data_IF_199287858175
#
_entry.id   IF_199287858175
#
_cell.length_a   1.000
_cell.length_b   1.000
_cell.length_c   1.000
_cell.angle_alpha   90.00
_cell.angle_beta   90.00
_cell.angle_gamma   90.00
#
_symmetry.space_group_name_H-M   'P 1'
#
loop_
_entity.id
_entity.type
_entity.pdbx_description
1 polymer ?
#
# COMPACT_ATOMS: atom_id res chain seq x y z
N UNK A 1 0.18 7.68 28.39
CA UNK A 1 -0.59 6.67 28.14
C UNK A 1 0.32 5.73 27.78
N UNK A 2 0.38 4.25 27.72
CA UNK A 2 1.45 3.55 27.39
C UNK A 2 1.04 3.29 25.90
N UNK A 3 2.30 3.62 25.30
CA UNK A 3 2.44 3.41 23.86
C UNK A 3 3.29 2.80 23.43
N UNK A 4 2.97 1.70 22.35
CA UNK A 4 3.45 0.54 21.71
C UNK A 4 4.06 0.96 20.23
N UNK A 5 5.24 1.66 20.36
CA UNK A 5 5.87 2.17 18.98
C UNK A 5 6.52 1.10 17.97
N UNK A 6 5.94 0.55 17.01
CA UNK A 6 6.32 -0.38 15.61
C UNK A 6 7.57 0.64 15.11
N UNK A 7 8.91 -0.24 15.91
CA UNK A 7 10.20 0.07 15.19
C UNK A 7 10.40 -0.84 13.87
N UNK A 8 10.64 -0.14 13.03
CA UNK A 8 11.02 -1.20 11.79
C UNK A 8 12.46 -1.38 11.66
N UNK A 9 13.42 -0.55 12.51
CA UNK A 9 14.95 -0.12 11.92
C UNK A 9 15.03 0.77 10.94
N UNK A 10 14.65 1.81 10.67
CA UNK A 10 14.24 2.75 9.65
C UNK A 10 14.22 4.21 10.79
N UNK A 11 14.73 5.23 9.97
CA UNK A 11 15.01 6.20 10.36
C UNK A 11 13.41 7.20 11.26
N UNK A 12 12.73 7.00 10.17
CA UNK A 12 11.38 7.46 11.39
C UNK A 12 10.60 7.24 12.16
N UNK A 13 10.31 5.71 11.95
CA UNK A 13 9.90 4.76 13.24
C UNK A 13 10.95 4.84 14.48
N UNK A 14 11.94 5.31 14.75
CA UNK A 14 13.41 5.79 15.47
C UNK A 14 12.71 6.85 16.15
N UNK A 15 12.55 8.22 15.28
CA UNK A 15 12.33 9.37 15.54
C UNK A 15 10.68 9.40 15.94
N UNK A 16 9.45 8.77 15.26
CA UNK A 16 8.20 8.46 16.17
C UNK A 16 8.31 8.24 17.62
N UNK A 17 9.67 7.31 17.86
CA UNK A 17 9.51 6.71 19.23
C UNK A 17 9.78 7.76 20.23
N UNK A 18 11.11 8.58 19.61
CA UNK A 18 11.44 9.53 20.48
C UNK A 18 11.01 10.32 20.37
N UNK A 19 10.05 10.68 19.67
CA UNK A 19 8.64 12.08 20.04
C UNK A 19 7.81 11.92 20.93
N UNK A 20 7.62 9.91 20.79
CA UNK A 20 6.66 9.51 21.84
C UNK A 20 6.76 10.12 23.67
N UNK A 21 8.82 9.69 23.67
CA UNK A 21 9.23 9.80 24.80
C UNK A 21 9.13 11.14 25.35
N UNK A 22 9.61 12.15 24.46
CA UNK A 22 9.55 13.74 24.83
C UNK A 22 8.38 14.04 25.27
N UNK A 23 7.39 13.42 24.29
CA UNK A 23 5.70 13.98 25.33
C UNK A 23 5.49 13.15 26.27
N UNK A 24 5.89 13.01 27.28
CA UNK A 24 6.24 12.01 28.03
C UNK A 24 5.19 10.34 28.11
N UNK A 25 4.84 10.02 26.98
CA UNK A 25 4.29 8.72 27.24
C UNK A 25 5.38 7.27 27.72
N UNK A 26 4.42 6.56 28.34
CA UNK A 26 5.80 5.37 28.42
C UNK A 26 5.46 4.50 27.24
N UNK A 27 6.40 4.65 26.82
CA UNK A 27 6.77 3.93 25.29
C UNK A 27 7.54 2.72 25.55
N UNK A 28 6.84 1.50 24.79
CA UNK A 28 7.59 0.17 24.23
C UNK A 28 8.12 0.45 23.04
N UNK A 29 9.35 0.03 22.62
CA UNK A 29 9.55 -0.24 21.13
C UNK A 29 8.81 -1.81 20.51
N UNK A 30 8.59 -2.15 19.84
CA UNK A 30 8.39 -3.75 19.00
C UNK A 30 8.66 -3.42 17.19
N UNK A 31 9.52 -4.12 17.04
CA UNK A 31 10.15 -4.90 16.05
C UNK A 31 8.77 -5.85 15.77
N UNK A 32 8.81 -6.00 14.48
CA UNK A 32 7.69 -7.05 13.83
C UNK A 32 8.64 -7.91 13.23
N UNK A 33 8.86 -8.99 13.18
CA UNK A 33 9.53 -10.15 12.62
C UNK A 33 8.28 -11.07 11.74
N UNK A 34 8.25 -10.45 10.57
CA UNK A 34 7.47 -11.54 9.32
C UNK A 34 7.86 -12.05 8.11
N UNK A 35 9.38 -12.53 8.31
CA UNK A 35 9.67 -13.85 8.30
C UNK A 35 10.24 -14.33 8.47
N UNK A 36 10.28 -15.80 8.71
CA UNK A 36 10.95 -16.71 8.66
C UNK A 36 12.10 -17.11 7.58
N UNK A 37 12.38 -16.32 6.70
CA UNK A 37 13.28 -16.83 5.41
C UNK A 37 14.71 -16.28 5.66
N UNK A 38 15.32 -17.38 5.97
CA UNK A 38 17.08 -17.27 5.85
C UNK A 38 17.57 -16.20 5.30
N UNK A 39 16.92 -16.00 3.93
CA UNK A 39 17.43 -15.07 2.85
C UNK A 39 17.01 -13.72 3.09
N UNK A 40 15.87 -13.42 3.98
CA UNK A 40 16.19 -12.26 4.30
C UNK A 40 17.22 -11.55 4.86
N UNK A 41 18.26 -12.28 5.44
CA UNK A 41 19.53 -11.95 5.94
C UNK A 41 20.88 -11.45 5.13
N UNK A 42 20.61 -11.41 4.04
CA UNK A 42 21.19 -10.54 3.06
C UNK A 42 21.36 -9.06 3.61
N UNK A 43 22.72 -8.69 3.58
CA UNK A 43 23.29 -7.48 3.40
C UNK A 43 22.80 -6.37 2.23
N UNK A 44 22.49 -5.33 2.55
CA UNK A 44 21.59 -4.48 1.95
C UNK A 44 20.25 -4.69 1.51
N UNK A 45 19.26 -6.09 2.31
CA UNK A 45 18.13 -6.12 1.82
C UNK A 45 17.64 -4.36 1.99
N UNK A 46 16.42 -4.28 1.26
CA UNK A 46 15.97 -2.57 1.43
C UNK A 46 14.69 -3.04 2.04
N UNK A 47 14.04 -3.96 2.96
CA UNK A 47 12.74 -4.69 3.36
C UNK A 47 13.03 -4.09 4.98
N UNK A 48 12.01 -4.17 5.16
CA UNK A 48 11.51 -3.34 6.69
C UNK A 48 11.78 -5.01 7.62
N UNK A 49 12.28 -6.03 7.31
CA UNK A 49 11.96 -7.49 8.31
C UNK A 49 13.58 -8.51 8.31
N UNK A 50 14.62 -7.73 7.82
CA UNK A 50 15.99 -8.35 8.05
C UNK A 50 16.34 -8.36 9.32
N UNK A 51 17.19 -8.90 10.02
CA UNK A 51 18.17 -9.01 11.33
C UNK A 51 18.73 -7.80 11.41
N UNK A 52 19.09 -7.44 10.72
CA UNK A 52 19.89 -5.78 10.50
C UNK A 52 18.74 -4.95 10.88
N UNK A 53 17.82 -5.10 10.32
CA UNK A 53 16.89 -3.78 11.09
C UNK A 53 16.31 -3.84 12.18
N UNK A 54 16.31 -4.84 12.97
CA UNK A 54 15.40 -5.81 14.22
C UNK A 54 16.66 -4.85 15.17
N UNK A 55 18.37 -5.27 14.51
CA UNK A 55 19.42 -4.80 15.40
C UNK A 55 19.37 -3.53 15.47
N UNK A 56 19.09 -2.07 14.26
CA UNK A 56 19.20 -1.03 14.16
C UNK A 56 17.71 -0.59 14.85
N UNK A 57 16.76 -0.78 15.04
CA UNK A 57 15.82 -0.53 15.56
C UNK A 57 16.21 -0.76 17.35
N UNK A 58 16.92 -2.03 17.59
CA UNK A 58 16.78 -2.18 19.44
C UNK A 58 17.91 -0.93 19.69
N UNK A 59 19.09 -1.04 18.56
CA UNK A 59 19.54 0.41 18.77
C UNK A 59 19.00 1.72 19.18
N UNK A 60 18.10 2.25 18.53
CA UNK A 60 17.73 3.57 18.44
C UNK A 60 16.47 2.61 20.23
N UNK A 61 16.35 2.01 20.61
CA UNK A 61 15.41 2.18 21.69
C UNK A 61 16.53 1.73 23.01
N UNK A 62 17.87 1.14 22.82
CA UNK A 62 18.97 1.45 23.81
C UNK A 62 19.21 2.66 24.06
N UNK A 63 19.07 3.77 23.05
CA UNK A 63 19.36 4.88 22.69
C UNK A 63 18.41 5.85 23.65
N UNK A 64 17.34 5.34 23.18
CA UNK A 64 15.66 6.20 24.08
C UNK A 64 15.82 5.76 25.74
N UNK A 65 16.21 4.83 26.07
CA UNK A 65 16.25 4.20 26.98
C UNK A 65 14.62 3.58 27.24
N UNK A 66 14.26 3.33 26.16
CA UNK A 66 12.98 2.40 26.41
C UNK A 66 13.02 0.94 25.99
N UNK A 67 12.03 -0.32 26.71
CA UNK A 67 12.13 -1.43 26.71
C UNK A 67 11.67 -1.55 25.27
N UNK A 68 12.37 -2.53 24.43
CA UNK A 68 12.50 -3.07 23.15
C UNK A 68 12.33 -4.80 23.24
N UNK A 69 10.80 -5.04 22.23
CA UNK A 69 10.98 -6.84 22.16
C UNK A 69 10.28 -6.80 20.88
N UNK A 70 11.17 -8.16 20.26
CA UNK A 70 10.65 -8.69 18.38
C UNK A 70 9.56 -9.65 19.01
N UNK A 71 8.80 -9.23 18.24
CA UNK A 71 7.39 -10.08 18.09
C UNK A 71 7.13 -10.94 16.72
N UNK A 72 6.92 -12.02 16.56
CA UNK A 72 7.25 -13.10 16.06
C UNK A 72 5.40 -12.88 14.94
N UNK A 73 5.18 -12.47 14.10
CA UNK A 73 3.82 -11.75 13.25
C UNK A 73 4.28 -12.79 11.73
N UNK A 74 5.18 -13.54 11.47
CA UNK A 74 5.23 -14.41 10.27
C UNK A 74 4.28 -15.26 9.81
N UNK A 75 3.58 -16.17 10.06
CA UNK A 75 2.63 -17.21 10.05
C UNK A 75 1.58 -15.98 9.71
N UNK A 76 0.27 -15.00 10.37
CA UNK A 76 -0.17 -14.06 10.17
C UNK A 76 0.26 -13.33 8.89
N UNK A 77 1.37 -12.77 8.72
CA UNK A 77 1.48 -12.25 7.33
C UNK A 77 1.55 -12.94 6.07
N UNK A 78 2.19 -14.40 6.33
CA UNK A 78 2.27 -14.71 5.34
C UNK A 78 0.59 -15.08 5.00
N UNK A 79 -0.30 -15.53 5.94
CA UNK A 79 -1.78 -16.04 5.53
C UNK A 79 -2.74 -14.99 5.21
N UNK A 80 -2.39 -13.67 5.58
CA UNK A 80 -3.01 -12.42 5.52
C UNK A 80 -2.47 -11.10 4.70
N UNK A 81 -1.18 -11.15 4.02
CA UNK A 81 -0.91 -10.41 3.46
C UNK A 81 0.35 -11.36 1.81
N UNK A 82 0.58 -12.26 2.15
CA UNK A 82 1.75 -13.06 1.21
C UNK A 82 0.67 -13.69 0.59
N UNK A 83 -0.32 -14.41 1.16
CA UNK A 83 -0.93 -15.76 0.08
C UNK A 83 -2.53 -14.60 -0.35
N UNK A 84 -2.85 -13.80 0.07
CA UNK A 84 -3.70 -12.62 -0.68
C UNK A 84 -3.20 -11.90 -2.03
N UNK A 85 -1.52 -11.67 -1.73
CA UNK A 85 -1.36 -10.91 -2.44
C UNK A 85 -0.74 -12.05 -4.09
N UNK A 86 -0.52 -13.23 -3.47
CA UNK A 86 -0.17 -14.34 -4.94
C UNK A 86 -1.37 -14.58 -5.43
N UNK A 87 -3.04 -14.77 -4.64
CA UNK A 87 -4.18 -14.92 -5.11
C UNK A 87 -4.48 -13.89 -6.00
N UNK A 88 -4.22 -12.56 -5.92
CA UNK A 88 -4.91 -11.55 -6.75
C UNK A 88 -4.15 -11.58 -8.02
N UNK A 89 -3.11 -11.75 -7.78
CA UNK A 89 -1.83 -11.80 -9.43
C UNK A 89 -2.47 -13.49 -9.68
N UNK A 90 -2.79 -14.33 -9.38
CA UNK A 90 -3.13 -15.18 -10.00
C UNK A 90 -4.79 -15.42 -11.15
N UNK A 91 -5.31 -14.23 -10.30
CA UNK A 91 -6.39 -13.48 -10.55
C UNK A 91 -6.39 -12.29 -12.15
N UNK A 92 -5.14 -11.85 -12.31
CA UNK A 92 -4.75 -10.58 -12.94
C UNK A 92 -4.78 -9.59 -12.37
N UNK A 93 -4.56 -9.34 -11.24
CA UNK A 93 -4.79 -8.19 -10.63
C UNK A 93 -4.03 -7.41 -9.94
N UNK A 94 -3.59 -6.37 -9.76
CA UNK A 94 -2.66 -5.59 -9.30
C UNK A 94 -2.81 -5.39 -7.45
N UNK A 95 -2.92 -6.42 -6.75
CA UNK A 95 -2.73 -5.20 -5.18
C UNK A 95 -1.74 -4.67 -4.59
N UNK A 96 -2.25 -3.92 -3.94
CA UNK A 96 -1.03 -3.20 -2.95
C UNK A 96 -0.74 -3.71 -1.95
N UNK A 97 0.10 -4.92 -1.23
CA UNK A 97 0.41 -5.36 -0.15
C UNK A 97 0.55 -4.21 1.21
N UNK A 98 1.00 -3.21 0.81
CA UNK A 98 1.18 -2.04 2.24
C UNK A 98 0.18 -1.93 2.45
N UNK A 99 -1.52 -2.12 1.75
CA UNK A 99 -2.79 -1.58 2.22
C UNK A 99 -3.26 -2.37 3.27
N UNK A 100 -2.86 -3.90 2.64
CA UNK A 100 -3.32 -5.12 3.17
C UNK A 100 -2.23 -5.29 4.90
N UNK A 101 -0.81 -4.83 4.72
CA UNK A 101 -0.16 -5.13 6.07
C UNK A 101 -0.27 -3.71 6.70
N UNK A 102 -0.87 -3.06 6.62
CA UNK A 102 -1.66 -2.19 7.51
C UNK A 102 -2.84 -2.27 8.23
N UNK A 103 -3.39 -2.97 7.39
CA UNK A 103 -5.31 -3.15 7.75
C UNK A 103 -5.15 -4.40 8.55
N UNK A 104 -3.81 -5.01 8.35
CA UNK A 104 -4.25 -6.57 9.36
C UNK A 104 -3.62 -7.16 10.01
N UNK A 105 -1.73 -6.38 9.93
CA UNK A 105 -0.42 -6.69 10.67
C UNK A 105 -0.27 -5.55 11.56
N UNK A 106 0.03 -4.72 11.26
CA UNK A 106 0.11 -3.09 12.02
C UNK A 106 -0.60 -2.22 12.64
N UNK A 107 -2.23 -2.31 12.23
CA UNK A 107 -3.35 -1.89 12.37
C UNK A 107 -4.52 -3.08 13.54
N UNK A 108 -4.00 -4.25 13.34
CA UNK A 108 -5.26 -4.74 13.72
C UNK A 108 -4.45 -6.12 14.79
N UNK A 109 -3.43 -6.84 13.84
CA UNK A 109 -2.64 -7.68 14.97
C UNK A 109 -1.71 -7.35 15.86
N UNK A 110 -1.19 -6.04 15.52
CA UNK A 110 -0.47 -5.45 16.91
C UNK A 110 -0.86 -4.51 18.01
N UNK A 111 -2.03 -4.11 16.82
CA UNK A 111 -2.93 -3.64 17.90
C UNK A 111 -3.81 -4.51 19.14
N UNK A 112 -4.65 -5.45 18.74
CA UNK A 112 -5.13 -6.22 19.60
C UNK A 112 -3.87 -6.98 20.19
N UNK A 113 -3.21 -7.31 20.18
CA UNK A 113 -1.97 -7.84 21.28
C UNK A 113 -1.98 -7.03 22.17
N UNK A 114 -1.40 -5.55 21.52
CA UNK A 114 -0.50 -4.03 22.55
C UNK A 114 -1.96 -3.93 23.16
N UNK A 115 -3.17 -3.94 22.89
CA UNK A 115 -4.61 -3.61 23.99
C UNK A 115 -4.72 -5.13 24.95
N UNK A 116 -4.96 -5.94 24.97
CA UNK A 116 -4.30 -7.26 25.31
C UNK A 116 -3.33 -7.33 26.46
N UNK A 117 -2.26 -6.78 26.21
CA UNK A 117 -1.19 -5.91 26.93
C UNK A 117 -1.35 -4.85 28.05
N UNK A 118 -2.78 -4.16 27.48
CA UNK A 118 -2.28 -3.14 28.25
C UNK A 118 -1.93 -2.28 27.89
N UNK A 119 -1.34 -1.96 26.42
CA UNK A 119 -1.57 -0.29 25.95
C UNK A 119 -2.46 0.06 25.81
N UNK A 120 -2.56 1.24 25.21
CA UNK A 120 -3.40 2.09 24.92
C UNK A 120 -3.15 2.86 23.56
N UNK A 121 -2.30 2.60 23.01
CA UNK A 121 -2.29 2.70 21.54
C UNK A 121 -0.89 2.30 20.74
N UNK A 122 -1.26 2.03 19.73
CA UNK A 122 0.45 1.61 18.98
C UNK A 122 0.48 2.88 18.05
N UNK A 123 2.02 3.14 18.32
CA UNK A 123 2.29 4.21 17.00
C UNK A 123 3.17 4.26 16.14
N UNK A 124 3.09 4.39 15.06
CA UNK A 124 3.82 4.22 13.84
C UNK A 124 4.88 5.57 13.31
N UNK A 125 5.95 5.13 12.41
CA UNK A 125 6.60 5.99 11.61
C UNK A 125 6.07 6.81 10.34
N UNK A 126 4.55 6.16 10.64
CA UNK A 126 3.57 6.90 8.59
C UNK A 126 3.37 8.40 8.95
N UNK A 127 3.50 9.15 7.48
CA UNK A 127 3.26 10.13 7.54
C UNK A 127 2.16 10.28 7.00
N UNK A 128 1.24 10.61 8.71
CA UNK A 128 0.10 11.07 8.43
C UNK A 128 -0.06 11.98 9.74
N UNK A 129 -1.60 12.92 9.19
CA UNK A 129 -2.29 13.31 10.81
C UNK A 129 -3.24 12.82 11.21
N UNK A 130 -3.55 12.89 12.49
CA UNK A 130 -4.74 12.63 12.79
C UNK A 130 -5.35 13.47 14.04
N UNK A 131 -6.59 14.19 13.79
CA UNK A 131 -7.24 14.57 14.88
C UNK A 131 -8.83 14.31 15.74
N UNK A 132 -8.87 14.27 16.62
CA UNK A 132 -10.27 14.04 17.08
C UNK A 132 -11.30 15.31 16.90
N UNK A 133 -12.11 15.06 16.20
CA UNK A 133 -13.14 15.93 16.07
C UNK A 133 -14.46 15.42 16.40
N UNK A 134 -15.41 15.72 17.10
CA UNK A 134 -16.86 15.22 18.23
C UNK A 134 -16.95 13.98 18.17
N UNK A 135 -15.52 13.66 19.01
CA UNK A 135 -15.48 11.91 19.41
C UNK A 135 -14.77 11.06 18.50
N UNK A 136 -14.66 12.02 16.99
CA UNK A 136 -14.38 10.76 16.49
C UNK A 136 -13.12 11.05 15.53
N UNK A 137 -11.95 10.29 15.52
CA UNK A 137 -10.26 10.29 15.21
C UNK A 137 -10.28 10.51 13.45
N UNK A 138 -10.20 11.49 13.13
CA UNK A 138 -10.10 11.99 11.46
C UNK A 138 -8.74 11.62 10.98
N UNK A 139 -8.40 11.51 10.05
CA UNK A 139 -7.28 10.98 9.51
C UNK A 139 -7.12 11.99 8.35
N UNK A 140 -5.67 12.59 7.89
CA UNK A 140 -5.63 13.80 7.55
C UNK A 140 -4.13 12.77 6.77
N UNK A 141 -4.18 13.96 5.41
CA UNK A 141 -2.72 13.95 4.68
C UNK A 141 -1.67 14.71 5.73
N UNK A 142 -0.28 14.23 5.24
CA UNK A 142 0.85 14.57 5.65
C UNK A 142 1.16 16.48 5.38
N UNK A 143 1.96 16.66 6.11
CA UNK A 143 2.03 17.68 5.89
C UNK A 143 3.61 18.08 4.49
N UNK A 144 4.19 16.73 4.61
CA UNK A 144 4.97 17.10 3.44
C UNK A 144 4.11 15.71 2.24
N UNK A 145 3.84 16.32 1.21
CA UNK A 145 3.43 15.55 0.45
C UNK A 145 4.02 15.11 -0.94
N UNK A 146 5.38 15.00 -0.88
CA UNK A 146 6.50 14.23 -1.30
C UNK A 146 6.48 12.64 -0.32
N UNK A 147 5.89 12.49 1.05
CA UNK A 147 5.99 11.34 1.90
C UNK A 147 4.29 11.30 2.59
N UNK A 148 3.66 11.68 2.07
CA UNK A 148 2.14 11.48 2.84
C UNK A 148 1.92 10.16 2.42
N UNK A 149 1.52 9.28 3.39
CA UNK A 149 1.04 7.92 3.08
C UNK A 149 -0.15 7.50 3.96
N UNK A 150 -0.99 8.88 3.44
CA UNK A 150 -2.91 8.39 4.39
C UNK A 150 -3.30 7.59 3.22
N UNK A 151 -2.70 7.65 2.04
CA UNK A 151 -3.26 6.09 1.31
C UNK A 151 -3.48 5.09 1.66
N UNK A 152 -1.77 4.69 1.59
CA UNK A 152 -2.43 3.17 2.56
C UNK A 152 -2.39 2.98 3.95
N UNK A 153 -2.99 4.29 4.80
CA UNK A 153 -3.72 3.97 6.08
C UNK A 153 -4.93 4.36 5.87
N UNK A 154 -5.73 4.71 4.53
CA UNK A 154 -7.22 4.67 4.16
C UNK A 154 -8.17 3.26 4.60
N UNK A 155 -7.48 2.42 4.99
CA UNK A 155 -7.49 0.81 5.56
C UNK A 155 -8.67 1.04 6.63
N UNK A 156 -8.05 1.85 7.20
CA UNK A 156 -8.23 2.51 8.78
C UNK A 156 -9.67 1.88 9.23
N UNK A 157 -10.51 1.63 9.97
CA UNK A 157 -11.63 1.80 10.46
C UNK A 157 -11.44 2.69 11.89
N UNK A 158 -12.86 3.18 12.42
CA UNK A 158 -12.55 4.00 13.64
C UNK A 158 -11.88 3.68 15.32
N UNK A 159 -12.36 2.72 15.01
CA UNK A 159 -11.69 1.61 16.51
C UNK A 159 -10.38 1.60 16.13
N UNK A 160 -9.45 1.45 14.60
CA UNK A 160 -8.13 1.27 14.52
C UNK A 160 -7.63 2.72 15.12
N UNK A 161 -7.87 3.62 14.18
CA UNK A 161 -7.53 5.20 13.92
C UNK A 161 -7.72 5.77 15.82
N UNK A 162 -8.25 5.44 16.52
CA UNK A 162 -8.41 6.29 18.13
C UNK A 162 -7.54 5.39 18.65
N UNK A 163 -6.89 4.42 18.37
CA UNK A 163 -5.79 3.68 19.17
C UNK A 163 -4.64 4.08 18.00
N UNK A 164 -4.40 4.79 17.28
CA UNK A 164 -3.24 4.99 16.36
C UNK A 164 -2.78 6.51 16.45
N UNK A 165 -1.40 6.35 16.33
CA UNK A 165 -0.63 8.03 16.56
C UNK A 165 0.65 8.01 15.68
N UNK A 166 0.18 9.05 14.97
CA UNK A 166 1.18 9.28 13.93
C UNK A 166 2.21 10.43 13.96
N UNK A 167 3.54 10.25 14.51
CA UNK A 167 4.36 11.58 15.55
C UNK A 167 4.51 12.27 14.20
N UNK A 168 5.05 11.73 12.96
CA UNK A 168 5.97 12.15 11.81
C UNK A 168 4.65 13.13 11.25
N UNK A 169 3.76 13.11 11.20
CA UNK A 169 2.93 13.69 10.17
C UNK A 169 2.19 15.20 10.32
N UNK A 170 3.15 16.18 11.37
CA UNK A 170 3.40 17.38 11.03
C UNK A 170 4.38 17.76 10.19
N UNK A 171 5.51 16.58 9.62
CA UNK A 171 6.42 17.15 9.94
C UNK A 171 7.08 17.29 8.19
N UNK A 172 8.50 18.01 7.68
CA UNK A 172 8.74 17.32 6.74
C UNK A 172 10.04 16.44 6.39
N UNK A 173 10.41 15.49 5.85
CA UNK A 173 10.87 14.74 5.91
C UNK A 173 12.41 15.16 6.21
N UNK A 174 13.13 15.85 5.90
CA UNK A 174 13.87 16.90 5.78
C UNK A 174 14.40 17.19 7.74
N UNK A 175 13.72 17.62 7.97
CA UNK A 175 13.88 17.62 9.74
C UNK A 175 13.60 16.32 10.47
N UNK A 176 13.01 15.48 10.21
CA UNK A 176 13.12 14.15 10.49
C UNK A 176 14.11 13.40 10.62
N UNK A 177 15.37 13.55 9.55
CA UNK A 177 16.39 13.38 9.54
C UNK A 177 17.26 13.92 10.07
N UNK A 178 17.43 15.51 10.05
CA UNK A 178 18.09 16.64 11.35
C UNK A 178 18.00 16.05 12.47
N UNK A 179 16.72 15.57 12.95
CA UNK A 179 16.20 15.43 14.23
C UNK A 179 17.12 13.67 14.89
N UNK A 180 16.69 13.20 14.03
CA UNK A 180 17.38 11.75 14.04
C UNK A 180 18.79 11.82 14.31
N UNK A 181 19.57 12.79 13.20
CA UNK A 181 21.28 13.08 13.85
C UNK A 181 21.40 13.94 15.24
N UNK A 182 21.40 14.60 15.24
CA UNK A 182 20.53 15.59 16.80
C UNK A 182 20.80 14.32 17.80
N UNK A 183 19.82 13.61 18.03
CA UNK A 183 19.92 12.60 19.22
C UNK A 183 20.61 11.15 18.75
N UNK A 184 21.35 11.52 17.70
CA UNK A 184 22.57 10.33 18.12
C UNK A 184 22.14 9.19 17.46
N UNK A 185 20.66 8.77 17.00
CA UNK A 185 20.42 7.68 16.18
C UNK A 185 21.26 7.16 15.15
N UNK A 186 21.56 6.11 15.05
CA UNK A 186 22.37 5.46 13.85
C UNK A 186 21.90 5.25 12.75
N UNK A 187 20.49 5.23 12.45
CA UNK A 187 20.02 5.31 11.26
C UNK A 187 19.62 7.36 10.76
N UNK A 188 20.09 7.81 11.00
CA UNK A 188 19.93 9.18 10.62
C UNK A 188 20.12 9.36 8.99
N UNK A 189 21.05 8.16 8.30
CA UNK A 189 21.52 8.48 6.74
C UNK A 189 21.11 6.99 6.45
N UNK A 190 20.11 6.13 6.93
CA UNK A 190 19.56 5.38 5.80
C UNK A 190 18.74 5.44 5.39
N UNK A 191 19.03 4.89 4.01
CA UNK A 191 17.83 4.46 2.88
C UNK A 191 16.62 4.47 3.08
N UNK A 192 15.45 5.35 2.84
CA UNK A 192 14.07 4.89 2.66
C UNK A 192 13.73 3.76 1.96
N UNK A 193 13.03 2.72 2.80
CA UNK A 193 12.06 1.46 2.16
C UNK A 193 11.45 2.07 0.84
N UNK A 194 12.03 1.43 -0.48
CA UNK A 194 10.91 1.43 -1.68
C UNK A 194 10.39 0.72 -2.17
N UNK A 195 10.87 -0.73 -1.63
CA UNK A 195 10.37 -1.60 -2.50
C UNK A 195 9.47 -2.30 -1.59
N UNK A 196 8.32 -3.37 -2.12
CA UNK A 196 7.64 -4.10 -0.96
C UNK A 196 8.86 -5.04 -0.09
N UNK A 197 8.49 -5.00 0.72
CA UNK A 197 8.68 -5.52 1.82
C UNK A 197 9.95 -6.87 2.13
N UNK A 198 9.07 -7.72 1.67
CA UNK A 198 8.81 -9.36 1.51
C UNK A 198 9.91 -9.68 0.14
N UNK A 199 10.02 -8.79 -0.89
CA UNK A 199 10.61 -9.11 -2.01
C UNK A 199 11.87 -8.33 -1.59
N UNK A 200 13.11 -8.96 -1.11
CA UNK A 200 14.36 -8.50 -0.87
C UNK A 200 15.29 -7.79 -2.22
N UNK A 201 14.77 -8.20 -3.40
CA UNK A 201 16.03 -7.98 -4.58
C UNK A 201 15.33 -6.75 -5.37
N UNK A 202 13.72 -6.88 -5.09
CA UNK A 202 13.28 -5.64 -5.67
C UNK A 202 12.59 -6.73 -6.98
N UNK A 203 13.18 -7.41 -7.57
CA UNK A 203 12.26 -8.44 -8.42
C UNK A 203 11.22 -9.35 -7.86
N UNK A 204 10.00 -8.15 -8.12
CA UNK A 204 8.36 -9.26 -8.31
C UNK A 204 7.89 -10.06 -9.19
N UNK A 205 8.71 -9.35 -10.67
CA UNK A 205 8.13 -11.07 -11.72
C UNK A 205 9.14 -12.39 -11.21
N UNK A 206 9.83 -12.26 -10.80
CA UNK A 206 10.52 -13.22 -10.59
C UNK A 206 10.29 -13.71 -9.25
N UNK A 207 9.88 -13.52 -7.93
CA UNK A 207 9.04 -13.88 -7.03
C UNK A 207 7.92 -14.19 -7.40
N UNK A 208 7.29 -13.94 -8.09
CA UNK A 208 6.00 -13.88 -8.56
C UNK A 208 6.07 -15.86 -9.14
N UNK A 209 7.03 -15.50 -10.10
CA UNK A 209 7.58 -16.81 -11.07
C UNK A 209 7.82 -18.15 -9.88
N UNK A 210 8.45 -17.67 -9.13
CA UNK A 210 8.46 -19.32 -7.95
C UNK A 210 7.30 -19.61 -7.14
N UNK A 211 5.78 -18.74 -7.04
CA UNK A 211 5.19 -18.49 -6.52
C UNK A 211 4.01 -19.27 -7.14
N UNK A 212 3.57 -18.65 -8.37
CA UNK A 212 3.08 -19.01 -9.25
C UNK A 212 3.01 -20.16 -10.62
N UNK A 213 4.69 -20.01 -11.01
CA UNK A 213 5.01 -20.93 -11.89
C UNK A 213 5.25 -20.03 -12.99
N UNK A 214 5.53 -20.33 -13.92
CA UNK A 214 5.68 -19.72 -15.59
C UNK A 214 5.40 -20.60 -16.67
N UNK A 215 4.50 -20.08 -17.34
CA UNK A 215 3.82 -20.69 -18.18
C UNK A 215 4.03 -19.56 -19.44
N UNK A 216 4.09 -20.36 -20.88
CA UNK A 216 4.45 -19.37 -22.12
C UNK A 216 2.93 -19.10 -22.61
N UNK A 217 3.14 -17.77 -22.92
CA UNK A 217 1.67 -17.15 -23.45
C UNK A 217 1.23 -16.48 -24.22
N UNK A 218 0.66 -15.84 -24.45
CA UNK A 218 0.46 -14.62 -26.06
C UNK A 218 -0.25 -13.35 -25.22
N UNK A 219 1.05 -12.67 -26.62
CA UNK A 219 0.51 -10.86 -26.31
C UNK A 219 -0.49 -10.63 -27.38
N UNK A 220 -1.64 -10.39 -27.39
CA UNK A 220 -2.30 -9.77 -28.53
C UNK A 220 -3.05 -8.66 -28.47
N UNK A 221 -3.22 -8.00 -29.79
CA UNK A 221 -3.73 -6.89 -29.53
C UNK A 221 -5.24 -6.54 -29.52
N UNK A 222 -5.76 -5.37 -29.58
CA UNK A 222 -7.35 -5.51 -29.45
C UNK A 222 -7.96 -5.71 -30.66
N UNK A 223 -7.58 -6.39 -31.79
CA UNK A 223 -7.76 -7.20 -32.49
C UNK A 223 -7.65 -8.14 -32.67
N UNK A 224 -7.37 -8.99 -31.45
CA UNK A 224 -7.30 -10.31 -30.85
C UNK A 224 -5.79 -10.73 -32.03
N UNK A 225 -4.94 -9.64 -32.66
CA UNK A 225 -3.67 -10.69 -33.58
C UNK A 225 -2.67 -11.28 -32.37
N UNK A 226 -2.27 -11.42 -32.60
CA UNK A 226 -0.55 -12.60 -32.18
C UNK A 226 0.52 -11.11 -32.50
N UNK A 227 0.97 -10.24 -31.21
CA UNK A 227 2.17 -9.46 -31.74
C UNK A 227 3.12 -9.76 -30.34
N UNK A 228 3.11 -10.74 -29.86
CA UNK A 228 4.06 -11.32 -29.04
C UNK A 228 3.43 -12.53 -28.26
N UNK A 229 5.03 -12.84 -27.21
CA UNK A 229 4.92 -14.27 -26.21
C UNK A 229 5.31 -13.52 -24.75
N UNK A 230 5.27 -14.09 -23.93
CA UNK A 230 5.56 -13.78 -22.72
C UNK A 230 5.49 -15.05 -21.76
N UNK A 231 6.29 -15.20 -20.27
CA UNK A 231 6.26 -16.33 -19.83
C UNK A 231 5.58 -16.63 -18.59
N UNK A 232 4.90 -15.72 -18.29
CA UNK A 232 3.47 -15.34 -17.02
C UNK A 232 3.10 -14.22 -17.21
N UNK A 233 1.87 -14.13 -17.40
CA UNK A 233 0.92 -12.67 -17.39
C UNK A 233 0.76 -12.49 -16.12
N UNK A 234 1.40 -12.75 -14.78
CA UNK A 234 1.78 -12.46 -13.21
C UNK A 234 2.75 -11.15 -14.09
N UNK A 235 3.53 -11.04 -15.01
CA UNK A 235 4.48 -9.74 -14.79
C UNK A 235 4.24 -8.99 -15.30
N UNK A 236 2.78 -8.37 -15.77
CA UNK A 236 2.21 -7.56 -16.11
C UNK A 236 1.34 -6.80 -15.57
N UNK A 237 1.03 -5.57 -15.68
CA UNK A 237 0.05 -4.55 -14.88
C UNK A 237 -0.63 -3.73 -15.88
N UNK A 238 -1.90 -3.50 -15.73
CA UNK A 238 -2.83 -2.73 -16.64
C UNK A 238 -2.18 -1.67 -16.44
N UNK A 239 -1.90 -0.54 -17.69
CA UNK A 239 -1.19 0.85 -18.33
C UNK A 239 0.46 0.72 -18.17
N UNK A 240 1.01 -0.87 -18.18
CA UNK A 240 2.61 -1.11 -18.14
C UNK A 240 3.09 -0.87 -19.18
N UNK A 241 4.14 -0.27 -19.83
CA UNK A 241 4.33 0.32 -21.06
C UNK A 241 5.62 -0.41 -21.84
N UNK A 242 6.53 -0.70 -20.57
CA UNK A 242 7.91 -1.02 -20.94
C UNK A 242 8.05 -2.65 -20.43
N UNK A 243 9.02 -3.16 -21.32
CA UNK A 243 9.12 -4.78 -20.90
C UNK A 243 7.70 -5.96 -21.69
N UNK A 244 7.55 -5.14 -22.52
CA UNK A 244 6.03 -5.84 -23.46
C UNK A 244 6.78 -7.18 -24.32
N UNK A 245 8.41 -6.36 -25.10
CA UNK A 245 8.77 -7.40 -25.99
C UNK A 245 8.22 -7.64 -27.31
N UNK A 246 7.46 -6.52 -27.43
CA UNK A 246 6.72 -6.98 -28.75
C UNK A 246 7.46 -7.35 -30.24
N UNK A 247 7.19 -8.59 -30.68
CA UNK A 247 7.77 -9.28 -31.84
C UNK A 247 7.48 -8.32 -33.15
N UNK A 248 6.30 -7.90 -33.09
CA UNK A 248 5.72 -6.71 -34.35
C UNK A 248 5.40 -5.01 -34.09
N UNK A 249 6.24 -3.98 -34.82
CA UNK A 249 5.81 -2.79 -34.45
C UNK A 249 4.34 -2.63 -34.76
N UNK A 250 4.08 -1.70 -33.78
CA UNK A 250 2.66 -1.08 -33.92
C UNK A 250 2.02 -0.44 -35.07
N UNK A 251 1.33 -0.72 -36.21
CA UNK A 251 1.22 -0.05 -37.11
C UNK A 251 1.01 1.75 -37.16
N UNK A 252 0.58 2.16 -36.29
CA UNK A 252 0.60 3.58 -36.08
C UNK A 252 1.92 4.53 -35.74
N UNK A 253 3.27 3.85 -35.41
CA UNK A 253 4.23 3.51 -34.73
C UNK A 253 4.23 4.29 -33.41
N UNK A 254 3.11 4.19 -32.78
CA UNK A 254 2.64 4.99 -30.92
C UNK A 254 3.07 3.44 -30.23
N UNK A 255 3.55 3.92 -28.66
CA UNK A 255 3.89 3.04 -28.03
C UNK A 255 2.12 2.01 -27.77
N UNK A 256 2.43 1.19 -27.04
CA UNK A 256 1.60 0.35 -26.85
C UNK A 256 1.34 -0.33 -25.64
N UNK A 257 0.38 -0.35 -24.35
CA UNK A 257 0.35 -0.46 -23.35
C UNK A 257 -0.59 -1.42 -22.89
N UNK A 258 -0.47 -2.49 -22.11
CA UNK A 258 -1.53 -3.14 -21.32
C UNK A 258 -2.28 -2.89 -21.07
N UNK A 259 -3.88 -3.00 -21.72
CA UNK A 259 -4.98 -3.12 -21.24
C UNK A 259 -5.85 -3.85 -20.59
N UNK A 260 -5.55 -5.18 -20.80
CA UNK A 260 -6.10 -6.46 -20.17
C UNK A 260 -5.05 -7.34 -20.01
N UNK A 261 -5.24 -8.34 -18.95
CA UNK A 261 -4.87 -9.69 -18.22
C UNK A 261 -5.82 -10.72 -18.39
N UNK A 262 -5.90 -11.29 -19.02
CA UNK A 262 -6.87 -12.64 -19.16
C UNK A 262 -6.08 -14.68 -18.72
N UNK A 263 -6.51 -14.76 -17.51
CA UNK A 263 -5.58 -15.46 -16.54
C UNK A 263 -5.71 -16.69 -17.26
N UNK A 264 -7.12 -16.85 -17.28
CA UNK A 264 -7.34 -18.18 -17.89
C UNK A 264 -6.87 -18.73 -19.34
N UNK A 265 -6.50 -18.07 -19.98
CA UNK A 265 -6.71 -17.97 -21.28
C UNK A 265 -4.74 -17.74 -21.41
N UNK A 266 -4.03 -17.25 -20.10
CA UNK A 266 -2.71 -16.66 -20.15
C UNK A 266 -2.62 -15.71 -21.32
N UNK A 267 -3.62 -15.08 -21.54
CA UNK A 267 -3.01 -14.09 -22.47
C UNK A 267 -2.91 -11.86 -22.06
N UNK A 268 -2.31 -11.81 -22.51
CA UNK A 268 -2.24 -10.49 -22.36
C UNK A 268 -2.35 -9.27 -23.00
N UNK A 269 -3.29 -8.58 -23.46
CA UNK A 269 -4.11 -7.29 -24.15
C UNK A 269 -3.36 -6.09 -24.36
N UNK A 270 -2.90 -5.90 -25.40
CA UNK A 270 -2.49 -4.51 -25.50
C UNK A 270 -2.87 -3.51 -26.98
N UNK A 271 -3.05 -2.20 -26.15
CA UNK A 271 -3.43 -1.32 -27.28
C UNK A 271 -3.06 0.28 -26.91
N UNK A 272 -3.71 1.14 -27.71
CA UNK A 272 -2.99 2.35 -27.49
C UNK A 272 -3.16 2.92 -26.29
N UNK A 273 -3.06 3.97 -26.17
CA UNK A 273 -3.02 4.92 -24.83
C UNK A 273 -4.53 5.27 -24.48
N UNK A 274 -5.53 5.37 -25.60
CA UNK A 274 -7.12 5.79 -25.15
C UNK A 274 -7.68 4.37 -25.05
N UNK A 275 -7.39 3.54 -24.93
CA UNK A 275 -7.98 1.92 -23.84
C UNK A 275 -7.55 2.07 -22.84
N UNK A 276 -6.95 2.91 -22.26
CA UNK A 276 -6.89 3.01 -20.98
C UNK A 276 -8.03 4.40 -20.05
N UNK A 277 -8.07 4.64 -20.73
CA UNK A 277 -8.99 5.50 -20.56
C UNK A 277 -10.37 5.21 -19.46
N UNK A 278 -10.52 5.83 -18.20
CA UNK A 278 -11.33 5.10 -17.25
C UNK A 278 -12.36 6.63 -16.68
N UNK A 279 -13.32 6.21 -16.92
CA UNK A 279 -14.29 7.63 -16.05
C UNK A 279 -15.23 7.01 -15.05
N UNK A 280 -15.76 5.57 -15.05
CA UNK A 280 -16.15 5.14 -13.97
C UNK A 280 -15.32 3.87 -13.25
N UNK A 281 -15.30 3.47 -11.88
CA UNK A 281 -14.73 2.76 -11.50
C UNK A 281 -16.00 1.82 -10.50
N UNK A 282 -16.31 0.77 -10.74
CA UNK A 282 -16.50 -0.15 -9.15
C UNK A 282 -15.26 -0.40 -8.11
N UNK A 283 -15.83 -0.30 -7.16
CA UNK A 283 -15.00 -0.72 -6.24
C UNK A 283 -15.87 -1.61 -4.72
N UNK A 284 -15.57 -2.57 -4.08
CA UNK A 284 -15.71 -3.32 -3.29
C UNK A 284 -14.91 -3.59 -1.84
N UNK A 285 -16.14 -3.54 -0.92
CA UNK A 285 -15.09 -3.61 0.75
C UNK A 285 -15.04 -2.10 0.94
N UNK A 286 -16.00 -1.16 1.21
CA UNK A 286 -15.81 0.07 1.68
C UNK A 286 -15.12 0.16 3.15
N UNK A 287 -14.41 0.75 3.38
CA UNK A 287 -13.71 0.95 4.62
C UNK A 287 -13.89 2.80 4.99
N UNK A 288 -14.69 2.87 5.74
CA UNK A 288 -14.82 4.76 6.30
C UNK A 288 -13.98 5.33 7.41
N UNK A 289 -12.78 5.80 6.81
CA UNK A 289 -12.07 6.54 8.08
C UNK A 289 -12.55 7.50 9.07
N UNK A 290 -14.05 7.92 8.32
CA UNK A 290 -14.63 9.52 9.07
C UNK A 290 -15.83 9.43 9.74
N UNK A 291 -16.22 7.68 9.41
CA UNK A 291 -17.61 7.34 9.49
C UNK A 291 -18.21 6.98 8.29
N UNK A 292 -19.61 6.92 8.24
CA UNK A 292 -20.38 6.61 6.69
C UNK A 292 -20.47 7.71 6.01
N UNK A 293 -20.22 7.75 4.43
CA UNK A 293 -20.44 8.66 4.11
C UNK A 293 -22.33 8.68 3.58
N UNK A 294 -22.97 10.09 3.40
CA UNK A 294 -24.06 10.31 2.93
C UNK A 294 -23.91 9.08 1.48
N UNK A 295 -25.51 8.68 1.10
CA UNK A 295 -25.32 7.76 -0.54
C UNK A 295 -24.84 8.29 -1.25
N UNK A 296 -24.93 9.73 -1.70
CA UNK A 296 -23.62 10.00 -2.86
C UNK A 296 -22.83 11.25 -1.90
N UNK A 297 -21.80 11.43 -2.37
CA UNK A 297 -20.79 12.52 -2.04
C UNK A 297 -19.73 12.98 -3.07
N UNK A 298 -19.45 13.81 -3.37
CA UNK A 298 -18.80 15.08 -3.81
C UNK A 298 -17.30 14.75 -3.62
N UNK A 299 -16.50 14.84 -3.74
CA UNK A 299 -14.54 14.95 -3.69
C UNK A 299 -13.74 14.43 -4.54
N UNK A 300 -12.83 14.23 -3.60
CA UNK A 300 -11.43 13.25 -4.52
C UNK A 300 -11.30 12.12 -4.81
N UNK A 301 -11.26 10.95 -5.60
CA UNK A 301 -10.84 9.83 -5.76
C UNK A 301 -9.14 9.85 -6.12
N UNK A 302 -8.08 9.25 -5.02
CA UNK A 302 -6.88 8.97 -5.55
C UNK A 302 -7.24 7.41 -5.90
N UNK A 303 -6.56 6.51 -6.88
CA UNK A 303 -6.34 5.32 -7.45
C UNK A 303 -5.19 4.84 -7.39
N UNK A 304 -4.17 5.44 -7.12
CA UNK A 304 -2.44 4.97 -7.23
C UNK A 304 -1.56 5.48 -5.68
N UNK A 305 -0.97 4.38 -5.35
CA UNK A 305 -0.11 5.45 -3.69
C UNK A 305 0.64 6.72 -4.74
N UNK A 306 1.55 7.25 -5.57
CA UNK A 306 1.95 7.95 -6.17
C UNK A 306 0.98 8.96 -7.28
N UNK A 307 0.12 8.95 -7.17
CA UNK A 307 -1.08 9.16 -8.15
C UNK A 307 -1.86 10.70 -7.37
N UNK A 308 -1.76 11.42 -8.52
CA UNK A 308 -2.55 12.62 -7.78
C UNK A 308 -4.03 12.46 -7.72
N UNK A 309 -4.93 12.94 -6.29
CA UNK A 309 -6.09 12.86 -6.50
C UNK A 309 -7.25 13.99 -7.59
N UNK A 310 -7.91 13.03 -8.13
CA UNK A 310 -9.32 13.45 -8.97
C UNK A 310 -10.90 13.83 -8.33
N UNK A 311 -10.85 15.26 -9.09
CA UNK A 311 -12.73 14.99 -8.80
C UNK A 311 -13.05 14.30 -8.97
N UNK A 312 -14.44 13.88 -8.20
CA UNK A 312 -15.12 12.64 -8.55
C UNK A 312 -16.34 12.67 -7.52
N UNK A 313 -17.49 11.69 -8.33
CA UNK A 313 -18.92 11.70 -7.21
C UNK A 313 -18.76 9.96 -6.84
N UNK A 314 -18.77 9.82 -5.54
CA UNK A 314 -18.59 8.51 -4.57
C UNK A 314 -20.03 8.32 -4.41
N UNK A 315 -20.66 7.34 -4.87
CA UNK A 315 -22.05 6.74 -4.85
C UNK A 315 -22.25 5.38 -3.55
N UNK A 316 -23.13 5.29 -3.10
CA UNK A 316 -23.18 3.74 -2.28
C UNK A 316 -23.81 2.83 -3.15
N UNK A 317 -23.58 1.68 -3.23
CA UNK A 317 -24.26 0.94 -4.20
C UNK A 317 -23.99 -0.50 -3.12
N UNK A 318 -25.44 -1.65 -3.52
CA UNK A 318 -25.02 -2.86 -2.46
C UNK A 318 -23.72 -3.66 -2.79
N UNK A 319 -22.90 -3.48 -2.07
CA UNK A 319 -21.65 -4.40 -1.73
C UNK A 319 -20.53 -3.50 -2.09
N UNK A 320 -20.69 -2.32 -2.47
CA UNK A 320 -19.61 -1.68 -2.71
C UNK A 320 -19.67 -0.28 -3.06
N UNK A 321 -18.75 0.52 -3.51
CA UNK A 321 -19.16 1.82 -4.44
C UNK A 321 -18.67 2.05 -5.37
N UNK A 322 -19.58 3.13 -6.27
CA UNK A 322 -19.54 3.41 -7.75
C UNK A 322 -18.75 4.73 -7.53
N UNK A 323 -17.40 5.28 -8.40
CA UNK A 323 -16.75 6.00 -8.27
C UNK A 323 -16.89 7.10 -10.25
N UNK A 324 -17.63 7.97 -10.55
CA UNK A 324 -17.35 8.99 -11.53
C UNK A 324 -16.48 9.87 -11.27
N UNK A 325 -15.54 9.69 -12.08
CA UNK A 325 -14.33 10.45 -12.40
C UNK A 325 -14.71 11.76 -13.58
N UNK A 326 -15.05 13.12 -12.51
CA UNK A 326 -15.08 14.47 -13.30
C UNK A 326 -14.13 14.41 -14.40
N UNK A 327 -13.30 14.45 -14.57
CA UNK A 327 -11.48 13.82 -15.40
C UNK A 327 -11.31 12.67 -15.74
N UNK A 328 -11.07 12.15 -16.37
CA UNK A 328 -10.58 10.57 -16.72
C UNK A 328 -8.60 10.11 -16.52
N UNK A 329 -9.11 9.14 -15.79
CA UNK A 329 -7.96 8.54 -15.30
C UNK A 329 -7.31 7.33 -16.53
N UNK A 330 -5.85 7.27 -16.29
CA UNK A 330 -5.42 6.58 -17.54
C UNK A 330 -4.95 5.04 -16.29
N UNK A 331 -4.62 4.06 -17.07
CA UNK A 331 -4.03 2.72 -15.78
C UNK A 331 -4.91 2.90 -14.68
N UNK A 332 -5.86 2.37 -14.49
CA UNK A 332 -6.96 2.30 -13.39
C UNK A 332 -6.82 0.66 -13.13
N UNK A 333 -6.08 0.23 -12.43
CA UNK A 333 -5.99 -1.72 -12.30
C UNK A 333 -6.78 -1.84 -11.08
N UNK A 334 -7.58 -2.91 -11.69
CA UNK A 334 -8.08 -3.99 -10.29
C UNK A 334 -7.43 -4.56 -9.49
N UNK A 335 -7.64 -4.48 -8.08
CA UNK A 335 -7.05 -5.11 -7.40
C UNK A 335 -6.37 -3.80 -6.15
N UNK A 336 -6.30 -2.60 -6.74
CA UNK A 336 -5.76 -1.48 -6.40
C UNK A 336 -7.03 -0.54 -5.28
N UNK A 337 -6.27 0.33 -4.54
CA UNK A 337 -7.70 1.27 -3.84
C UNK A 337 -8.36 2.19 -4.73
N UNK A 338 -9.07 2.59 -4.49
CA UNK A 338 -9.60 3.95 -4.57
C UNK A 338 -10.03 4.47 -3.03
N UNK A 339 -9.01 5.59 -3.27
CA UNK A 339 -8.84 6.00 -1.31
C UNK A 339 -9.64 7.80 -2.10
N UNK A 340 -11.01 8.47 -1.20
CA UNK A 340 -11.59 9.39 -0.76
C UNK A 340 -11.26 10.07 0.04
N UNK A 341 -11.03 11.20 -0.48
CA UNK A 341 -10.36 12.57 0.31
C UNK A 341 -11.50 13.80 0.08
N UNK A 342 -11.90 14.88 1.07
CA UNK A 342 -12.34 15.38 0.85
C UNK A 342 -11.26 16.92 1.36
N UNK A 343 -10.49 17.41 0.81
CA UNK A 343 -9.47 18.09 0.94
C UNK A 343 -7.93 17.54 1.30
N UNK A 344 -7.60 17.77 2.17
CA UNK A 344 -6.67 16.77 3.03
C UNK A 344 -7.29 15.63 4.03
N UNK A 345 -8.63 15.96 4.22
CA UNK A 345 -9.44 14.62 4.92
C UNK A 345 -9.33 13.31 4.38
N UNK A 346 -9.47 12.27 4.60
CA UNK A 346 -8.86 10.70 4.37
C UNK A 346 -10.74 10.48 4.62
N UNK A 347 -11.74 10.42 3.77
CA UNK A 347 -12.86 10.33 4.02
C UNK A 347 -12.97 8.68 3.95
N UNK A 348 -12.44 7.75 3.35
CA UNK A 348 -12.34 6.22 3.20
C UNK A 348 -11.60 5.86 2.08
N UNK A 349 -11.59 4.33 2.29
CA UNK A 349 -11.21 3.76 0.83
C UNK A 349 -12.38 2.66 -0.08
N UNK A 350 -11.83 1.92 -1.06
CA UNK A 350 -12.42 0.63 -1.24
C UNK A 350 -11.25 -0.07 -2.35
N UNK A 351 -11.56 -1.04 -2.43
CA UNK A 351 -10.96 -2.17 -3.57
C UNK A 351 -11.46 -1.69 -4.95
N UNK A 352 -10.75 -1.55 -5.75
CA UNK A 352 -11.12 -1.41 -7.03
C UNK A 352 -11.35 -2.76 -7.69
N UNK A 353 -12.70 -3.20 -8.45
CA UNK A 353 -12.86 -4.74 -8.90
C UNK A 353 -13.17 -4.35 -10.59
N UNK A 354 -13.41 -3.49 -10.96
CA UNK A 354 -14.06 -3.20 -12.57
C UNK A 354 -13.81 -1.58 -12.61
N UNK A 355 -14.30 -1.65 -14.21
CA UNK A 355 -13.95 0.28 -14.41
C UNK A 355 -14.71 0.08 -16.00
N UNK A 356 -14.95 1.07 -16.59
CA UNK A 356 -15.37 1.44 -17.68
C UNK A 356 -15.09 1.49 -19.10
N UNK A 357 -13.61 0.39 -19.07
CA UNK A 357 -12.77 0.68 -20.28
C UNK A 357 -13.50 0.20 -21.47
N UNK A 358 -13.44 1.44 -22.62
CA UNK A 358 -14.11 0.51 -23.75
C UNK A 358 -13.43 -0.47 -24.29
N UNK A 359 -14.01 -1.82 -24.05
CA UNK A 359 -13.65 -2.89 -24.81
C UNK A 359 -14.05 -4.11 -24.03
N UNK A 360 -13.98 -4.18 -22.80
CA UNK A 360 -14.37 -4.93 -21.62
C UNK A 360 -15.67 -5.19 -20.78
N UNK A 361 -16.64 -6.04 -21.59
CA UNK A 361 -18.08 -5.98 -21.11
C UNK A 361 -17.92 -6.66 -19.51
N UNK A 362 -18.40 -6.31 -19.36
CA UNK A 362 -19.13 -6.92 -17.75
C UNK A 362 -19.32 -8.10 -17.87
N UNK A 363 -19.07 -9.49 -18.00
CA UNK A 363 -19.33 -10.03 -17.82
C UNK A 363 -18.56 -11.72 -17.35
N UNK A 364 -18.62 -11.04 -15.75
CA UNK A 364 -17.92 -11.81 -14.60
C UNK A 364 -17.88 -11.49 -13.49
N UNK A 365 -19.12 -11.91 -13.39
CA UNK A 365 -19.47 -11.20 -11.82
C UNK A 365 -20.65 -12.49 -11.82
N UNK A 366 -20.75 -13.98 -11.65
CA UNK A 366 -21.37 -15.07 -11.02
C UNK A 366 -20.78 -15.54 -10.37
#
# INVERSE_FOLDING_TARGET
MKVLAAMSGGVDSAVAAARLVEAGHDVTGVHLALSRNPRSHREGSRGCCSLEDSFDARRAADRLGIPFYVWDFSDRFVAEVIDPFIAEYRAGRTPNPCLRCNERIKFAALLERGLDLGYDAVATGHYARTKVIDGVTKLYRSVDPGKDQSYVLAVLNQDQLSHSLFPLGNSLKMNVRQEAAALGLSVADKPDSNDICFIPDGDTPGWLSEKIGSADGEIRDESGALVGHHNGYHHFTIGQRRGLRLGVPAPDGKPRYVLDIEPVNNTVVVGGAEGLTVRHIEAIRPVWCSGEPVETWHGQAQVRAHGDPVPATISAVPGGVAVELEDSLRGVAPGQAAVFYDGDLVVGSATICGTDRAGVRAEQAA
#
